data_IF_982689589972
#
_entry.id   IF_982689589972
#
_cell.length_a   1.000
_cell.length_b   1.000
_cell.length_c   1.000
_cell.angle_alpha   90.00
_cell.angle_beta   90.00
_cell.angle_gamma   90.00
#
_symmetry.space_group_name_H-M   'P 1'
#
loop_
_entity.id
_entity.type
_entity.pdbx_description
1 polymer ?
2 non-polymer ?
3 non-polymer ?
4 non-polymer ?
5 water ?
#
# COMPACT_ATOMS: atom_id res chain seq x y z
N UNK A 5 -2.88 -1.71 24.34
CA UNK A 5 -2.76 -1.87 22.87
C UNK A 5 -3.95 -1.25 22.13
N UNK A 6 -3.70 -0.19 21.37
CA UNK A 6 -4.79 0.45 20.64
C UNK A 6 -5.11 -0.45 19.43
N UNK A 7 -6.35 -0.91 19.34
CA UNK A 7 -6.78 -1.80 18.25
C UNK A 7 -7.45 -1.08 17.09
N UNK A 8 -6.86 -1.17 15.91
CA UNK A 8 -7.43 -0.55 14.72
C UNK A 8 -7.53 -1.49 13.52
N UNK A 9 -8.73 -1.63 12.99
CA UNK A 9 -8.97 -2.48 11.81
C UNK A 9 -9.30 -1.63 10.59
N UNK A 10 -8.90 -2.13 9.42
CA UNK A 10 -9.11 -1.43 8.17
C UNK A 10 -9.99 -2.22 7.21
N UNK A 11 -11.15 -1.65 6.86
CA UNK A 11 -12.02 -2.33 5.90
C UNK A 11 -11.54 -1.95 4.51
N UNK A 12 -11.01 -2.93 3.79
CA UNK A 12 -10.50 -2.67 2.44
C UNK A 12 -11.59 -2.92 1.42
N UNK A 13 -12.01 -1.86 0.74
CA UNK A 13 -13.04 -1.93 -0.28
C UNK A 13 -12.36 -2.19 -1.63
N UNK A 14 -13.13 -2.68 -2.59
CA UNK A 14 -12.54 -2.98 -3.89
C UNK A 14 -11.92 -1.71 -4.48
N UNK A 15 -10.72 -1.86 -5.04
CA UNK A 15 -9.97 -0.75 -5.65
C UNK A 15 -9.51 0.30 -4.65
N UNK A 16 -9.27 -0.13 -3.42
CA UNK A 16 -8.82 0.77 -2.36
C UNK A 16 -7.43 1.32 -2.68
N UNK A 17 -7.21 2.58 -2.32
CA UNK A 17 -5.90 3.20 -2.53
C UNK A 17 -4.86 2.39 -1.76
N UNK A 19 -1.59 2.85 -1.57
CA UNK A 19 -0.62 3.77 -0.99
C UNK A 19 -1.18 4.41 0.29
N UNK A 20 -2.48 4.64 0.33
CA UNK A 20 -3.09 5.22 1.51
C UNK A 20 -3.01 4.19 2.62
N UNK A 21 -3.41 2.97 2.28
CA UNK A 21 -3.41 1.90 3.26
C UNK A 21 -2.02 1.51 3.78
N UNK A 22 -1.07 1.32 2.88
CA UNK A 22 0.27 0.92 3.28
C UNK A 22 1.03 1.99 4.07
N UNK A 23 0.83 3.26 3.74
CA UNK A 23 1.53 4.28 4.50
C UNK A 23 0.94 4.39 5.92
N UNK A 24 -0.39 4.30 6.03
CA UNK A 24 -1.00 4.36 7.35
C UNK A 24 -0.47 3.21 8.22
N UNK A 26 2.32 1.56 7.85
CA UNK A 26 3.73 1.77 8.12
C UNK A 26 3.84 2.52 9.45
N UNK A 27 3.10 3.63 9.57
CA UNK A 27 3.09 4.43 10.79
C UNK A 27 2.80 3.60 12.04
N UNK A 28 1.76 2.76 11.97
CA UNK A 28 1.39 1.94 13.12
C UNK A 28 2.38 0.81 13.39
N UNK A 29 3.01 0.28 12.35
CA UNK A 29 3.99 -0.77 12.56
C UNK A 29 5.27 -0.13 13.12
N UNK A 30 5.74 0.92 12.45
CA UNK A 30 6.94 1.63 12.88
C UNK A 30 6.79 2.08 14.32
N UNK A 31 5.58 2.48 14.71
CA UNK A 31 5.33 2.91 16.07
C UNK A 31 5.68 1.76 17.00
N UNK A 32 5.25 0.56 16.64
CA UNK A 32 5.51 -0.63 17.43
C UNK A 32 7.00 -0.95 17.47
N UNK A 33 7.70 -0.63 16.38
CA UNK A 33 9.13 -0.88 16.28
C UNK A 33 9.89 -0.16 17.40
N UNK A 34 9.40 1.02 17.78
CA UNK A 34 10.03 1.83 18.83
C UNK A 34 9.36 1.65 20.19
N UNK A 35 8.07 1.29 20.17
CA UNK A 35 7.31 1.06 21.40
C UNK A 35 6.43 -0.17 21.19
N UNK A 36 6.83 -1.28 21.81
CA UNK A 36 6.12 -2.55 21.69
C UNK A 36 4.62 -2.50 21.96
N UNK A 37 3.89 -3.33 21.22
CA UNK A 37 2.44 -3.46 21.29
C UNK A 37 1.65 -2.18 21.53
N UNK A 38 1.99 -1.14 20.76
CA UNK A 38 1.27 0.11 20.88
C UNK A 38 -0.02 -0.04 20.09
N UNK A 39 0.05 -0.80 19.00
CA UNK A 39 -1.11 -1.02 18.13
C UNK A 39 -1.28 -2.47 17.64
N UNK A 40 -2.53 -2.87 17.48
CA UNK A 40 -2.89 -4.19 16.94
C UNK A 40 -3.85 -3.85 15.80
N UNK A 41 -3.58 -4.37 14.61
CA UNK A 41 -4.41 -4.08 13.44
C UNK A 41 -4.66 -5.29 12.55
N UNK A 42 -5.73 -5.22 11.75
CA UNK A 42 -6.11 -6.30 10.86
C UNK A 42 -6.82 -5.84 9.58
N UNK A 43 -6.37 -6.33 8.43
CA UNK A 43 -7.04 -5.91 7.20
C UNK A 43 -8.35 -6.72 7.16
N UNK A 44 -9.46 -6.05 6.84
CA UNK A 44 -10.76 -6.71 6.79
C UNK A 44 -11.46 -6.56 5.43
N UNK A 45 -12.24 -7.59 5.08
CA UNK A 45 -12.99 -7.60 3.83
C UNK A 45 -14.45 -7.87 4.13
N UNK A 46 -15.34 -7.16 3.44
CA UNK A 46 -16.76 -7.34 3.63
C UNK A 46 -17.19 -8.69 3.08
N UNK A 47 -16.66 -9.07 1.92
CA UNK A 47 -16.99 -10.37 1.36
C UNK A 47 -15.76 -11.02 0.74
N UNK A 48 -15.21 -12.01 1.44
CA UNK A 48 -14.04 -12.70 0.95
C UNK A 48 -12.81 -12.60 1.84
N UNK A 49 -11.75 -13.28 1.42
CA UNK A 49 -10.49 -13.30 2.16
C UNK A 49 -9.43 -12.63 1.30
N UNK A 50 -9.89 -11.95 0.25
CA UNK A 50 -9.00 -11.25 -0.67
C UNK A 50 -9.65 -9.98 -1.20
N UNK A 51 -8.87 -8.91 -1.27
CA UNK A 51 -9.38 -7.64 -1.77
C UNK A 51 -8.43 -7.08 -2.81
N UNK A 52 -8.98 -6.61 -3.91
CA UNK A 52 -8.19 -6.05 -4.99
C UNK A 52 -7.94 -4.57 -4.72
N UNK A 53 -6.69 -4.15 -4.90
CA UNK A 53 -6.31 -2.76 -4.70
C UNK A 53 -6.24 -2.05 -6.06
N UNK A 54 -6.01 -0.73 -6.00
CA UNK A 54 -5.94 0.10 -7.19
C UNK A 54 -4.68 -0.17 -8.00
N UNK A 55 -3.84 -1.04 -7.48
CA UNK A 55 -2.60 -1.40 -8.15
C UNK A 55 -2.71 -2.77 -8.83
N UNK A 56 -3.89 -3.37 -8.82
CA UNK A 56 -4.07 -4.67 -9.44
C UNK A 56 -3.70 -5.83 -8.54
N UNK A 57 -3.09 -5.51 -7.40
CA UNK A 57 -2.69 -6.53 -6.43
C UNK A 57 -3.80 -6.83 -5.44
N UNK A 58 -3.84 -8.08 -4.99
CA UNK A 58 -4.81 -8.52 -4.01
C UNK A 58 -4.10 -8.74 -2.67
N UNK A 59 -4.74 -8.32 -1.58
CA UNK A 59 -4.19 -8.50 -0.24
C UNK A 59 -5.05 -9.51 0.50
N UNK A 60 -4.43 -10.34 1.32
CA UNK A 60 -5.20 -11.30 2.09
C UNK A 60 -5.80 -10.51 3.25
N UNK A 61 -7.06 -10.78 3.56
CA UNK A 61 -7.75 -10.08 4.64
C UNK A 61 -8.71 -11.02 5.34
N UNK A 62 -9.06 -10.67 6.57
CA UNK A 62 -10.01 -11.46 7.34
C UNK A 62 -11.41 -11.03 6.93
N UNK A 63 -12.33 -11.97 6.82
CA UNK A 63 -13.69 -11.64 6.49
C UNK A 63 -14.25 -10.98 7.73
N UNK A 64 -14.81 -9.79 7.55
CA UNK A 64 -15.36 -9.04 8.67
C UNK A 64 -16.46 -9.80 9.41
N UNK A 65 -16.38 -9.75 10.73
CA UNK A 65 -17.36 -10.40 11.58
C UNK A 65 -17.96 -9.29 12.41
N UNK A 66 -19.27 -9.12 12.30
CA UNK A 66 -19.96 -8.07 13.03
C UNK A 66 -19.57 -8.13 14.51
N UNK A 67 -19.42 -9.34 15.03
CA UNK A 67 -19.05 -9.54 16.43
C UNK A 67 -17.62 -9.13 16.74
N UNK A 68 -16.66 -9.63 15.98
CA UNK A 68 -15.25 -9.33 16.17
C UNK A 68 -14.84 -7.86 15.97
N UNK A 69 -15.81 -6.94 16.00
CA UNK A 69 -15.49 -5.53 15.85
C UNK A 69 -15.59 -4.94 17.26
N UNK A 70 -16.21 -5.71 18.13
CA UNK A 70 -16.45 -5.36 19.53
C UNK A 70 -15.19 -4.96 20.29
N UNK A 71 -14.06 -5.58 19.98
CA UNK A 71 -12.82 -5.26 20.67
C UNK A 71 -12.01 -4.16 20.00
N UNK A 72 -12.65 -3.41 19.10
CA UNK A 72 -11.99 -2.34 18.37
C UNK A 72 -12.05 -0.94 18.97
N UNK A 73 -10.96 -0.20 18.79
CA UNK A 73 -10.90 1.18 19.22
C UNK A 73 -11.17 2.05 17.99
N UNK A 74 -10.81 1.53 16.81
CA UNK A 74 -10.99 2.29 15.58
C UNK A 74 -11.17 1.43 14.32
N UNK A 75 -12.25 1.69 13.62
CA UNK A 75 -12.57 0.99 12.39
C UNK A 75 -12.42 2.02 11.28
N UNK A 76 -11.53 1.75 10.34
CA UNK A 76 -11.26 2.64 9.22
C UNK A 76 -11.74 2.09 7.88
N UNK A 77 -12.49 2.90 7.14
CA UNK A 77 -12.97 2.49 5.83
C UNK A 77 -11.98 3.02 4.78
N UNK A 78 -11.38 2.07 4.07
CA UNK A 78 -10.40 2.41 3.05
C UNK A 78 -11.00 2.29 1.65
N UNK A 79 -11.02 3.43 0.97
CA UNK A 79 -11.55 3.49 -0.38
C UNK A 79 -10.47 3.87 -1.36
N UNK A 80 -10.90 4.26 -2.55
CA UNK A 80 -9.97 4.64 -3.59
C UNK A 80 -10.74 5.31 -4.71
N UNK A 81 -10.00 5.82 -5.69
CA UNK A 81 -10.59 6.50 -6.84
C UNK A 81 -11.66 5.70 -7.55
N UNK A 82 -11.34 4.45 -7.87
CA UNK A 82 -12.27 3.59 -8.58
C UNK A 82 -13.20 2.78 -7.66
N UNK A 83 -13.08 2.99 -6.35
CA UNK A 83 -13.92 2.27 -5.40
C UNK A 83 -15.40 2.53 -5.62
N UNK A 84 -16.17 1.46 -5.87
CA UNK A 84 -17.61 1.64 -6.09
C UNK A 84 -18.31 2.18 -4.82
N UNK A 85 -19.21 3.14 -5.01
CA UNK A 85 -19.93 3.76 -3.90
C UNK A 85 -21.19 2.99 -3.57
N UNK A 86 -21.02 1.77 -3.04
CA UNK A 86 -22.16 0.94 -2.69
C UNK A 86 -22.00 0.45 -1.26
N UNK A 87 -21.94 -0.86 -1.07
CA UNK A 87 -21.76 -1.44 0.25
C UNK A 87 -22.78 -0.87 1.24
N UNK A 88 -24.07 -0.94 0.90
CA UNK A 88 -25.14 -0.43 1.77
C UNK A 88 -25.08 -0.93 3.21
N UNK A 89 -24.51 -2.11 3.40
CA UNK A 89 -24.41 -2.68 4.75
C UNK A 89 -23.60 -1.81 5.69
N UNK A 90 -22.67 -1.04 5.13
CA UNK A 90 -21.80 -0.20 5.96
C UNK A 90 -22.56 0.82 6.78
N UNK A 91 -23.76 1.19 6.33
CA UNK A 91 -24.56 2.18 7.06
C UNK A 91 -24.91 1.81 8.50
N UNK A 92 -25.57 0.67 8.74
CA UNK A 92 -25.92 0.30 10.10
C UNK A 92 -24.69 -0.24 10.83
N UNK A 93 -23.76 -0.82 10.08
CA UNK A 93 -22.53 -1.34 10.69
C UNK A 93 -21.74 -0.21 11.35
N UNK A 94 -21.60 0.90 10.64
CA UNK A 94 -20.85 2.03 11.16
C UNK A 94 -21.66 2.77 12.23
N UNK A 95 -22.97 2.79 12.06
CA UNK A 95 -23.86 3.44 13.01
C UNK A 95 -23.73 2.71 14.36
N UNK A 96 -23.77 1.37 14.33
CA UNK A 96 -23.63 0.58 15.54
C UNK A 96 -22.24 0.71 16.13
N UNK A 97 -21.23 0.84 15.28
CA UNK A 97 -19.88 1.00 15.78
C UNK A 97 -19.81 2.37 16.47
N UNK A 98 -20.57 3.34 15.94
CA UNK A 98 -20.61 4.68 16.51
C UNK A 98 -21.39 4.64 17.82
N UNK A 99 -22.41 3.79 17.90
CA UNK A 99 -23.20 3.69 19.11
C UNK A 99 -22.38 3.03 20.20
N UNK A 100 -21.62 2.01 19.82
CA UNK A 100 -20.76 1.25 20.72
C UNK A 100 -19.69 2.09 21.41
N UNK A 101 -19.34 3.22 20.80
CA UNK A 101 -18.33 4.10 21.38
C UNK A 101 -17.03 4.11 20.60
N UNK A 103 -14.20 4.84 17.60
CA UNK A 103 -13.78 5.97 16.80
C UNK A 103 -13.93 5.38 15.40
N UNK A 104 -14.18 6.22 14.40
CA UNK A 104 -14.34 5.73 13.03
C UNK A 104 -13.51 6.55 12.06
N UNK A 105 -13.08 5.92 10.97
CA UNK A 105 -12.24 6.61 10.00
C UNK A 105 -12.42 6.27 8.53
N UNK A 106 -11.71 7.02 7.68
CA UNK A 106 -11.79 6.82 6.24
C UNK A 106 -10.60 7.39 5.48
N UNK A 107 -10.07 6.62 4.54
CA UNK A 107 -8.93 7.04 3.72
C UNK A 107 -9.39 7.21 2.28
N UNK A 108 -8.83 8.21 1.60
CA UNK A 108 -9.17 8.56 0.22
C UNK A 108 -10.61 9.11 0.18
N UNK A 109 -11.61 8.24 0.06
CA UNK A 109 -13.01 8.68 0.08
C UNK A 109 -13.86 7.92 1.08
N UNK A 110 -13.19 7.20 1.99
CA UNK A 110 -13.95 6.46 3.00
C UNK A 110 -14.90 7.34 3.78
N UNK A 111 -14.58 8.62 3.87
CA UNK A 111 -15.44 9.54 4.60
C UNK A 111 -16.79 9.61 3.93
N UNK A 112 -16.84 9.35 2.63
CA UNK A 112 -18.13 9.36 1.94
C UNK A 112 -19.07 8.35 2.64
N UNK A 113 -18.52 7.18 2.97
CA UNK A 113 -19.27 6.10 3.62
C UNK A 113 -19.67 6.45 5.05
N UNK A 114 -18.76 7.08 5.77
CA UNK A 114 -19.07 7.50 7.13
C UNK A 114 -20.15 8.58 7.02
N UNK A 115 -20.11 9.34 5.94
CA UNK A 115 -21.09 10.39 5.72
C UNK A 115 -22.49 9.82 5.52
N UNK A 116 -22.61 8.86 4.60
CA UNK A 116 -23.88 8.23 4.30
C UNK A 116 -24.44 7.51 5.52
N UNK A 117 -23.54 6.97 6.34
CA UNK A 117 -23.96 6.25 7.54
C UNK A 117 -24.52 7.19 8.61
N UNK A 118 -24.25 8.49 8.45
CA UNK A 118 -24.73 9.47 9.42
C UNK A 118 -23.88 9.53 10.68
N UNK A 119 -22.60 9.20 10.57
CA UNK A 119 -21.72 9.23 11.73
C UNK A 119 -20.78 10.44 11.72
N UNK A 120 -20.94 11.30 10.73
CA UNK A 120 -20.12 12.52 10.63
C UNK A 120 -21.00 13.75 10.81
N UNK A 121 -22.17 13.54 11.42
CA UNK A 121 -23.09 14.63 11.67
C UNK A 121 -22.49 15.58 12.68
N UNK A 122 -22.21 16.79 12.21
CA UNK A 122 -21.63 17.84 13.03
C UNK A 122 -20.17 17.53 13.33
N UNK A 123 -19.49 17.04 12.30
CA UNK A 123 -18.08 16.68 12.39
C UNK A 123 -17.37 17.21 11.16
N UNK A 124 -16.06 17.38 11.27
CA UNK A 124 -15.30 17.82 10.12
C UNK A 124 -14.71 16.55 9.55
N UNK A 125 -14.23 16.61 8.31
CA UNK A 125 -13.61 15.45 7.69
C UNK A 125 -12.87 15.88 6.44
N UNK A 126 -12.04 14.96 5.95
CA UNK A 126 -11.27 15.17 4.73
C UNK A 126 -11.70 14.09 3.75
N UNK A 127 -11.85 14.47 2.49
CA UNK A 127 -12.28 13.51 1.49
C UNK A 127 -11.70 13.91 0.15
N UNK A 128 -11.47 12.92 -0.71
CA UNK A 128 -10.97 13.21 -2.03
C UNK A 128 -12.00 14.12 -2.71
N UNK A 129 -11.54 15.10 -3.51
CA UNK A 129 -12.39 16.04 -4.25
C UNK A 129 -13.47 15.39 -5.13
N UNK A 130 -13.13 14.27 -5.76
CA UNK A 130 -14.07 13.58 -6.65
C UNK A 130 -15.38 13.26 -5.93
N UNK A 131 -15.33 13.04 -4.61
CA UNK A 131 -16.54 12.70 -3.87
C UNK A 131 -17.04 13.78 -2.92
N UNK A 132 -16.44 14.97 -2.98
CA UNK A 132 -16.82 16.05 -2.09
C UNK A 132 -18.26 16.52 -2.32
N UNK A 133 -18.65 16.69 -3.58
CA UNK A 133 -19.99 17.15 -3.88
C UNK A 133 -21.06 16.17 -3.36
N UNK A 134 -20.88 14.88 -3.62
CA UNK A 134 -21.82 13.87 -3.16
C UNK A 134 -21.94 13.80 -1.64
N UNK A 135 -20.79 13.90 -0.96
CA UNK A 135 -20.75 13.84 0.50
C UNK A 135 -21.55 14.97 1.14
N UNK A 136 -21.48 16.16 0.54
CA UNK A 136 -22.20 17.32 1.04
C UNK A 136 -23.69 17.17 0.76
N UNK A 137 -24.01 16.60 -0.41
CA UNK A 137 -25.40 16.39 -0.82
C UNK A 137 -26.09 15.36 0.06
N UNK A 138 -25.37 14.32 0.44
CA UNK A 138 -25.92 13.25 1.27
C UNK A 138 -25.77 13.51 2.77
N UNK A 139 -24.84 14.38 3.15
CA UNK A 139 -24.63 14.65 4.57
C UNK A 139 -24.41 16.14 4.87
N UNK A 140 -25.48 16.94 4.76
CA UNK A 140 -25.44 18.39 5.01
C UNK A 140 -24.81 18.79 6.35
N UNK A 141 -24.93 17.94 7.36
CA UNK A 141 -24.37 18.25 8.67
C UNK A 141 -22.86 17.98 8.80
N UNK A 142 -22.25 17.52 7.71
CA UNK A 142 -20.82 17.23 7.71
C UNK A 142 -20.03 18.35 7.04
N UNK A 143 -19.01 18.84 7.72
CA UNK A 143 -18.17 19.90 7.18
C UNK A 143 -16.99 19.30 6.43
N UNK A 144 -16.62 19.94 5.33
CA UNK A 144 -15.50 19.49 4.52
C UNK A 144 -14.31 20.35 4.89
N UNK A 145 -13.28 19.73 5.45
CA UNK A 145 -12.08 20.44 5.84
C UNK A 145 -11.24 20.75 4.60
N UNK A 146 -10.74 21.98 4.47
CA UNK A 146 -9.93 22.29 3.29
C UNK A 146 -8.47 21.85 3.49
N UNK A 147 -8.28 20.59 3.81
CA UNK A 147 -6.93 20.02 4.06
C UNK A 147 -6.96 18.49 3.85
N UNK A 148 -5.80 17.91 3.59
CA UNK A 148 -5.72 16.47 3.30
C UNK A 148 -6.07 15.46 4.41
N UNK A 149 -6.05 15.87 5.67
CA UNK A 149 -6.42 14.98 6.77
C UNK A 149 -7.21 15.74 7.81
N UNK A 150 -7.90 15.03 8.69
CA UNK A 150 -8.75 15.63 9.71
C UNK A 150 -8.81 14.77 10.97
N UNK A 151 -8.51 15.39 12.10
CA UNK A 151 -8.51 14.72 13.38
C UNK A 151 -9.52 15.45 14.24
N UNK A 152 -10.77 15.04 14.12
CA UNK A 152 -11.84 15.67 14.87
C UNK A 152 -12.44 14.68 15.85
N UNK A 153 -11.94 14.70 17.08
CA UNK A 153 -12.43 13.83 18.15
C UNK A 153 -12.23 12.36 17.80
N UNK A 154 -13.35 11.65 17.63
CA UNK A 154 -13.29 10.24 17.29
C UNK A 154 -13.68 9.98 15.82
N UNK A 155 -13.36 10.94 14.96
CA UNK A 155 -13.60 10.82 13.53
C UNK A 155 -12.32 11.27 12.80
N UNK A 156 -11.59 10.28 12.31
CA UNK A 156 -10.34 10.49 11.61
C UNK A 156 -10.49 10.21 10.10
N UNK A 157 -10.05 11.15 9.28
CA UNK A 157 -10.18 10.95 7.84
C UNK A 157 -9.09 11.58 7.04
N UNK A 158 -8.81 11.00 5.87
CA UNK A 158 -7.76 11.51 4.99
C UNK A 158 -8.21 11.42 3.53
N UNK A 159 -7.77 12.41 2.75
CA UNK A 159 -8.13 12.51 1.34
C UNK A 159 -7.03 12.06 0.40
N UNK A 160 -5.85 11.80 0.94
CA UNK A 160 -4.72 11.42 0.10
C UNK A 160 -3.74 10.52 0.85
N UNK A 161 -2.78 9.91 0.14
CA UNK A 161 -1.80 9.05 0.81
C UNK A 161 -1.06 9.84 1.89
N UNK A 162 -0.59 11.04 1.54
CA UNK A 162 0.12 11.86 2.50
C UNK A 162 -0.79 12.24 3.67
N UNK A 163 -2.05 12.54 3.36
CA UNK A 163 -3.02 12.87 4.40
C UNK A 163 -3.17 11.70 5.36
N UNK A 164 -3.11 10.48 4.81
CA UNK A 164 -3.23 9.27 5.59
C UNK A 164 -2.01 9.09 6.50
N UNK A 166 -0.16 11.54 7.71
CA UNK A 166 -0.31 12.55 8.76
C UNK A 166 -1.42 12.13 9.73
N UNK A 167 -2.48 11.53 9.20
CA UNK A 167 -3.60 11.11 10.02
C UNK A 167 -3.17 10.12 11.09
N UNK A 169 -0.15 9.70 12.14
CA UNK A 169 0.85 10.34 12.98
C UNK A 169 0.06 11.13 14.01
N UNK A 170 -1.07 11.68 13.57
CA UNK A 170 -1.91 12.43 14.48
C UNK A 170 -2.42 11.50 15.56
N UNK A 171 -2.73 10.27 15.15
CA UNK A 171 -3.22 9.27 16.09
C UNK A 171 -2.12 8.88 17.07
N UNK A 172 -0.92 8.65 16.56
CA UNK A 172 0.21 8.26 17.40
C UNK A 172 0.52 9.36 18.42
N UNK A 173 0.49 10.60 17.95
CA UNK A 173 0.77 11.77 18.78
C UNK A 173 -0.24 11.88 19.94
N UNK A 174 -1.51 11.67 19.62
CA UNK A 174 -2.60 11.76 20.60
C UNK A 174 -2.63 10.62 21.63
N UNK A 175 -1.97 9.52 21.33
CA UNK A 175 -1.96 8.37 22.22
C UNK A 175 -0.67 8.18 23.01
N UNK A 176 0.48 8.30 22.35
CA UNK A 176 1.74 8.07 23.03
C UNK A 176 2.70 9.27 23.09
N UNK A 177 2.22 10.43 22.66
CA UNK A 177 3.04 11.63 22.72
C UNK A 177 3.81 12.03 21.48
N UNK A 178 4.20 13.30 21.44
CA UNK A 178 4.94 13.86 20.31
C UNK A 178 6.25 13.08 20.15
N UNK A 179 6.77 12.60 21.27
CA UNK A 179 8.01 11.86 21.26
C UNK A 179 8.01 10.66 20.32
N UNK A 180 7.00 9.80 20.44
CA UNK A 180 6.92 8.62 19.59
C UNK A 180 6.67 9.01 18.14
N UNK A 181 5.69 9.87 17.91
CA UNK A 181 5.34 10.32 16.56
C UNK A 181 6.53 10.94 15.84
N UNK A 182 7.27 11.79 16.56
CA UNK A 182 8.43 12.44 15.98
C UNK A 182 9.46 11.38 15.62
N UNK A 183 9.59 10.36 16.47
CA UNK A 183 10.54 9.29 16.21
C UNK A 183 10.14 8.43 15.02
N UNK A 184 8.83 8.20 14.90
CA UNK A 184 8.27 7.40 13.81
C UNK A 184 8.55 8.10 12.49
N UNK A 185 8.29 9.41 12.48
CA UNK A 185 8.49 10.24 11.31
C UNK A 185 9.94 10.22 10.81
N UNK A 186 10.89 10.22 11.74
CA UNK A 186 12.30 10.20 11.38
C UNK A 186 12.64 8.98 10.52
N UNK A 187 12.12 7.83 10.93
CA UNK A 187 12.37 6.59 10.22
C UNK A 187 11.72 6.62 8.83
N UNK A 188 10.40 6.73 8.79
CA UNK A 188 9.66 6.78 7.53
C UNK A 188 10.22 7.86 6.61
N UNK A 189 10.14 9.12 7.06
CA UNK A 189 10.64 10.24 6.28
C UNK A 189 12.14 10.44 6.54
N UNK B 5 3.60 -4.34 -24.95
CA UNK B 5 3.73 -3.94 -23.53
C UNK B 5 4.94 -4.56 -22.85
N UNK B 6 5.77 -3.71 -22.25
CA UNK B 6 6.97 -4.15 -21.55
C UNK B 6 6.55 -5.03 -20.38
N UNK B 7 7.20 -6.17 -20.21
CA UNK B 7 6.86 -7.07 -19.12
C UNK B 7 7.86 -7.08 -17.99
N UNK B 8 7.38 -6.73 -16.80
CA UNK B 8 8.20 -6.71 -15.60
C UNK B 8 7.51 -7.59 -14.56
N UNK B 9 8.28 -8.43 -13.90
CA UNK B 9 7.73 -9.31 -12.87
C UNK B 9 8.56 -9.17 -11.62
N UNK B 10 7.87 -9.22 -10.48
CA UNK B 10 8.52 -9.07 -9.20
C UNK B 10 8.43 -10.33 -8.38
N UNK B 11 9.57 -10.79 -7.91
CA UNK B 11 9.60 -11.98 -7.06
C UNK B 11 9.56 -11.44 -5.65
N UNK B 12 8.47 -11.74 -4.95
CA UNK B 12 8.31 -11.26 -3.59
C UNK B 12 8.83 -12.31 -2.63
N UNK B 13 9.85 -11.92 -1.85
CA UNK B 13 10.43 -12.83 -0.87
C UNK B 13 9.80 -12.52 0.48
N UNK B 14 9.93 -13.46 1.43
CA UNK B 14 9.34 -13.26 2.75
C UNK B 14 9.89 -12.00 3.43
N UNK B 15 8.99 -11.25 4.05
CA UNK B 15 9.31 -10.02 4.76
C UNK B 15 9.75 -8.89 3.82
N UNK B 16 9.42 -9.02 2.54
CA UNK B 16 9.79 -8.00 1.56
C UNK B 16 9.22 -6.63 1.95
N UNK B 17 9.91 -5.59 1.49
CA UNK B 17 9.52 -4.20 1.75
C UNK B 17 8.26 -3.85 0.97
N UNK B 19 6.36 -1.04 1.11
CA UNK B 19 6.47 0.33 0.61
C UNK B 19 7.35 0.33 -0.64
N UNK B 20 8.46 -0.38 -0.57
CA UNK B 20 9.39 -0.44 -1.70
C UNK B 20 8.71 -1.02 -2.93
N UNK B 21 8.05 -2.16 -2.75
CA UNK B 21 7.36 -2.81 -3.85
C UNK B 21 6.16 -2.04 -4.40
N UNK B 22 5.37 -1.44 -3.50
CA UNK B 22 4.18 -0.69 -3.94
C UNK B 22 4.48 0.56 -4.77
N UNK B 23 5.41 1.40 -4.31
CA UNK B 23 5.75 2.61 -5.07
C UNK B 23 6.25 2.25 -6.46
N UNK B 24 6.95 1.13 -6.59
CA UNK B 24 7.46 0.70 -7.88
C UNK B 24 6.28 0.40 -8.78
N UNK B 26 3.34 1.53 -8.44
CA UNK B 26 2.60 2.76 -8.63
C UNK B 26 3.05 3.48 -9.90
N UNK B 27 4.35 3.51 -10.10
CA UNK B 27 4.96 4.15 -11.26
C UNK B 27 4.51 3.49 -12.56
N UNK B 28 4.39 2.17 -12.55
CA UNK B 28 3.99 1.42 -13.73
C UNK B 28 2.51 1.51 -14.02
N UNK B 29 1.69 1.36 -12.98
CA UNK B 29 0.25 1.44 -13.16
C UNK B 29 -0.10 2.86 -13.59
N UNK B 30 0.61 3.84 -13.03
CA UNK B 30 0.36 5.22 -13.37
C UNK B 30 0.73 5.48 -14.83
N UNK B 31 1.84 4.92 -15.28
CA UNK B 31 2.26 5.10 -16.67
C UNK B 31 1.15 4.53 -17.54
N UNK B 32 0.60 3.38 -17.15
CA UNK B 32 -0.47 2.76 -17.93
C UNK B 32 -1.70 3.64 -17.94
N UNK B 33 -1.84 4.50 -16.94
CA UNK B 33 -2.97 5.42 -16.86
C UNK B 33 -2.79 6.56 -17.87
N UNK B 34 -1.54 6.95 -18.10
CA UNK B 34 -1.22 8.03 -19.03
C UNK B 34 -1.06 7.50 -20.46
N UNK B 35 -0.68 6.23 -20.58
CA UNK B 35 -0.48 5.58 -21.87
C UNK B 35 -0.79 4.10 -21.74
N UNK B 36 -1.94 3.69 -22.27
CA UNK B 36 -2.37 2.30 -22.19
C UNK B 36 -1.34 1.28 -22.67
N UNK B 37 -1.51 0.04 -22.21
CA UNK B 37 -0.64 -1.06 -22.58
C UNK B 37 0.86 -0.77 -22.51
N UNK B 38 1.27 0.21 -21.72
CA UNK B 38 2.69 0.51 -21.61
C UNK B 38 3.44 -0.57 -20.85
N UNK B 39 2.83 -1.07 -19.78
CA UNK B 39 3.46 -2.12 -18.99
C UNK B 39 2.51 -3.26 -18.68
N UNK B 40 3.09 -4.35 -18.20
CA UNK B 40 2.36 -5.55 -17.80
C UNK B 40 3.15 -6.08 -16.62
N UNK B 41 2.47 -6.59 -15.59
CA UNK B 41 3.21 -7.07 -14.44
C UNK B 41 2.48 -8.12 -13.62
N UNK B 42 3.25 -8.84 -12.81
CA UNK B 42 2.70 -9.90 -11.98
C UNK B 42 3.59 -10.14 -10.77
N UNK B 43 2.98 -10.25 -9.57
CA UNK B 43 3.80 -10.51 -8.38
C UNK B 43 4.07 -12.01 -8.36
N UNK B 44 5.32 -12.40 -8.13
CA UNK B 44 5.69 -13.82 -8.11
C UNK B 44 6.22 -14.32 -6.78
N UNK B 45 5.96 -15.60 -6.51
CA UNK B 45 6.39 -16.27 -5.29
C UNK B 45 7.13 -17.58 -5.60
N UNK B 46 8.19 -17.85 -4.83
CA UNK B 46 8.95 -19.08 -5.03
C UNK B 46 8.15 -20.27 -4.51
N UNK B 47 7.41 -20.06 -3.42
CA UNK B 47 6.59 -21.12 -2.85
C UNK B 47 5.27 -20.58 -2.32
N UNK B 48 4.16 -21.18 -2.75
CA UNK B 48 2.85 -20.74 -2.30
C UNK B 48 2.34 -19.53 -3.06
N UNK B 49 1.03 -19.31 -2.98
CA UNK B 49 0.40 -18.18 -3.65
C UNK B 49 0.24 -16.98 -2.72
N UNK B 50 1.02 -16.94 -1.65
CA UNK B 50 0.97 -15.85 -0.68
C UNK B 50 2.34 -15.55 -0.09
N UNK B 51 2.66 -14.27 0.06
CA UNK B 51 3.94 -13.87 0.63
C UNK B 51 3.74 -12.81 1.73
N UNK B 52 4.40 -13.01 2.85
CA UNK B 52 4.33 -12.09 3.99
C UNK B 52 5.22 -10.87 3.74
N UNK B 53 4.62 -9.68 3.73
CA UNK B 53 5.39 -8.46 3.53
C UNK B 53 6.06 -8.06 4.83
N UNK B 54 6.83 -6.99 4.79
CA UNK B 54 7.50 -6.51 5.99
C UNK B 54 6.48 -5.88 6.95
N UNK B 55 5.28 -5.60 6.44
CA UNK B 55 4.24 -4.97 7.24
C UNK B 55 3.28 -5.91 7.93
N UNK B 56 3.45 -7.21 7.74
CA UNK B 56 2.54 -8.16 8.36
C UNK B 56 1.38 -8.49 7.42
N UNK B 57 1.26 -7.76 6.31
CA UNK B 57 0.20 -8.02 5.32
C UNK B 57 0.70 -9.06 4.32
N UNK B 58 -0.21 -9.85 3.79
CA UNK B 58 0.14 -10.87 2.80
C UNK B 58 -0.49 -10.49 1.46
N UNK B 59 0.26 -10.64 0.37
CA UNK B 59 -0.26 -10.35 -0.95
C UNK B 59 -0.34 -11.66 -1.71
N UNK B 60 -1.35 -11.79 -2.56
CA UNK B 60 -1.51 -12.99 -3.36
C UNK B 60 -0.56 -12.86 -4.54
N UNK B 61 0.27 -13.87 -4.75
CA UNK B 61 1.22 -13.86 -5.85
C UNK B 61 1.06 -15.11 -6.71
N UNK B 62 1.83 -15.18 -7.79
CA UNK B 62 1.80 -16.33 -8.68
C UNK B 62 3.11 -17.07 -8.48
N UNK B 63 3.02 -18.38 -8.29
CA UNK B 63 4.20 -19.21 -8.09
C UNK B 63 5.08 -19.10 -9.32
N UNK B 64 6.38 -18.91 -9.11
CA UNK B 64 7.32 -18.76 -10.21
C UNK B 64 7.29 -19.93 -11.19
N UNK B 65 7.47 -19.61 -12.48
CA UNK B 65 7.45 -20.60 -13.54
C UNK B 65 8.50 -20.27 -14.61
N UNK B 66 9.34 -21.24 -14.94
CA UNK B 66 10.38 -21.05 -15.94
C UNK B 66 9.84 -20.82 -17.35
N UNK B 67 8.94 -21.70 -17.77
CA UNK B 67 8.33 -21.60 -19.10
C UNK B 67 7.60 -20.27 -19.26
N UNK B 68 7.26 -19.65 -18.14
CA UNK B 68 6.56 -18.36 -18.14
C UNK B 68 7.56 -17.23 -18.39
N UNK B 69 8.76 -17.39 -17.85
CA UNK B 69 9.83 -16.41 -18.00
C UNK B 69 10.30 -16.34 -19.45
N UNK B 70 9.36 -16.37 -20.39
CA UNK B 70 9.71 -16.32 -21.81
C UNK B 70 9.29 -14.99 -22.41
N UNK B 71 8.19 -14.44 -21.92
CA UNK B 71 7.68 -13.17 -22.41
C UNK B 71 8.11 -12.05 -21.46
N UNK B 72 8.98 -12.38 -20.52
CA UNK B 72 9.46 -11.38 -19.56
C UNK B 72 10.65 -10.58 -20.05
N UNK B 73 10.47 -9.27 -20.13
CA UNK B 73 11.52 -8.38 -20.59
C UNK B 73 12.30 -7.85 -19.39
N UNK B 74 11.81 -8.12 -18.19
CA UNK B 74 12.47 -7.68 -16.97
C UNK B 74 11.98 -8.49 -15.79
N UNK B 75 12.89 -8.79 -14.87
CA UNK B 75 12.56 -9.57 -13.68
C UNK B 75 13.24 -8.86 -12.52
N UNK B 76 12.51 -8.71 -11.41
CA UNK B 76 13.05 -8.03 -10.25
C UNK B 76 13.00 -8.88 -8.99
N UNK B 77 13.96 -8.66 -8.11
CA UNK B 77 14.01 -9.39 -6.86
C UNK B 77 13.66 -8.44 -5.73
N UNK B 78 12.48 -8.61 -5.15
CA UNK B 78 12.02 -7.75 -4.07
C UNK B 78 12.34 -8.37 -2.71
N UNK B 79 13.13 -7.66 -1.92
CA UNK B 79 13.49 -8.14 -0.61
C UNK B 79 13.13 -7.18 0.50
N UNK B 80 13.61 -7.45 1.70
CA UNK B 80 13.32 -6.60 2.84
C UNK B 80 14.31 -6.78 3.96
N UNK B 81 14.20 -5.92 4.98
CA UNK B 81 15.10 -5.97 6.12
C UNK B 81 15.25 -7.39 6.67
N UNK B 82 14.22 -7.87 7.37
CA UNK B 82 14.27 -9.21 7.96
C UNK B 82 14.24 -10.36 6.96
N UNK B 83 14.37 -10.05 5.66
CA UNK B 83 14.35 -11.10 4.66
C UNK B 83 15.57 -12.00 4.79
N UNK B 84 15.36 -13.33 4.81
CA UNK B 84 16.47 -14.27 4.94
C UNK B 84 17.33 -14.37 3.68
N UNK B 85 18.65 -14.31 3.87
CA UNK B 85 19.61 -14.38 2.77
C UNK B 85 19.85 -15.83 2.38
N UNK B 86 18.85 -16.42 1.71
CA UNK B 86 18.92 -17.82 1.29
C UNK B 86 18.40 -17.97 -0.12
N UNK B 87 17.33 -18.75 -0.27
CA UNK B 87 16.72 -18.99 -1.56
C UNK B 87 17.79 -19.45 -2.55
N UNK B 88 18.11 -20.75 -2.54
CA UNK B 88 19.12 -21.32 -3.43
C UNK B 88 18.80 -21.18 -4.92
N UNK B 89 17.54 -21.43 -5.29
CA UNK B 89 17.12 -21.34 -6.68
C UNK B 89 17.43 -19.98 -7.32
N UNK B 90 17.87 -19.01 -6.52
CA UNK B 90 18.19 -17.68 -7.05
C UNK B 90 19.55 -17.60 -7.75
N UNK B 91 20.17 -18.76 -7.98
CA UNK B 91 21.46 -18.80 -8.66
C UNK B 91 21.25 -19.34 -10.07
N UNK B 92 20.67 -20.53 -10.16
CA UNK B 92 20.42 -21.14 -11.45
C UNK B 92 19.46 -20.27 -12.26
N UNK B 93 18.37 -19.86 -11.61
CA UNK B 93 17.34 -19.04 -12.25
C UNK B 93 17.82 -17.65 -12.69
N UNK B 94 18.59 -16.98 -11.84
CA UNK B 94 19.11 -15.65 -12.20
C UNK B 94 20.09 -15.77 -13.36
N UNK B 95 21.09 -16.63 -13.19
CA UNK B 95 22.10 -16.84 -14.23
C UNK B 95 21.42 -17.29 -15.51
N UNK B 96 20.35 -18.06 -15.38
CA UNK B 96 19.60 -18.53 -16.56
C UNK B 96 18.96 -17.36 -17.27
N UNK B 97 18.43 -16.41 -16.49
CA UNK B 97 17.80 -15.23 -17.06
C UNK B 97 18.85 -14.32 -17.69
N UNK B 98 20.02 -14.26 -17.06
CA UNK B 98 21.11 -13.46 -17.60
C UNK B 98 21.60 -14.20 -18.83
N UNK B 99 21.32 -15.51 -18.87
CA UNK B 99 21.71 -16.37 -19.98
C UNK B 99 20.78 -16.12 -21.16
N UNK B 100 19.93 -15.13 -21.00
CA UNK B 100 18.99 -14.77 -22.05
C UNK B 100 19.08 -13.26 -22.24
N UNK B 101 20.03 -12.65 -21.53
CA UNK B 101 20.23 -11.22 -21.62
C UNK B 101 19.21 -10.47 -20.78
N UNK B 103 16.63 -8.47 -18.65
CA UNK B 103 16.93 -7.45 -17.66
C UNK B 103 16.59 -7.97 -16.25
N UNK B 104 17.42 -7.60 -15.27
CA UNK B 104 17.22 -8.00 -13.89
C UNK B 104 17.40 -6.82 -12.92
N UNK B 105 16.68 -6.85 -11.80
CA UNK B 105 16.77 -5.78 -10.82
C UNK B 105 16.54 -6.24 -9.39
N UNK B 106 16.69 -5.31 -8.44
CA UNK B 106 16.50 -5.64 -7.04
C UNK B 106 16.08 -4.45 -6.16
N UNK B 107 15.25 -4.72 -5.16
CA UNK B 107 14.78 -3.66 -4.28
C UNK B 107 15.21 -3.88 -2.81
N UNK B 108 15.44 -2.78 -2.10
CA UNK B 108 15.87 -2.81 -0.70
C UNK B 108 17.22 -3.52 -0.62
N UNK B 109 17.25 -4.77 -0.17
CA UNK B 109 18.52 -5.50 -0.15
C UNK B 109 18.42 -6.73 -1.03
N UNK B 110 17.60 -6.62 -2.07
CA UNK B 110 17.42 -7.71 -3.01
C UNK B 110 18.56 -7.71 -4.01
N UNK B 111 19.52 -6.80 -3.78
CA UNK B 111 20.68 -6.67 -4.64
C UNK B 111 21.74 -7.67 -4.17
N UNK B 112 21.62 -8.08 -2.91
CA UNK B 112 22.55 -9.03 -2.32
C UNK B 112 22.44 -10.33 -3.10
N UNK B 113 21.21 -10.76 -3.35
CA UNK B 113 20.96 -11.99 -4.10
C UNK B 113 21.47 -11.81 -5.51
N UNK B 114 21.61 -10.54 -5.91
CA UNK B 114 22.12 -10.24 -7.24
C UNK B 114 23.62 -10.51 -7.18
N UNK B 115 24.20 -10.26 -6.00
CA UNK B 115 25.62 -10.47 -5.78
C UNK B 115 26.06 -11.93 -5.86
N UNK B 116 25.14 -12.87 -5.70
CA UNK B 116 25.49 -14.28 -5.80
C UNK B 116 25.64 -14.61 -7.27
N UNK B 117 26.06 -13.60 -8.03
CA UNK B 117 26.28 -13.72 -9.46
C UNK B 117 26.97 -12.44 -9.88
N UNK B 118 26.25 -11.58 -10.59
CA UNK B 118 26.84 -10.33 -11.04
C UNK B 118 25.82 -9.23 -11.23
N UNK B 129 21.71 -3.83 7.63
CA UNK B 129 22.58 -2.95 6.88
C UNK B 129 23.16 -3.65 5.66
N UNK B 130 22.72 -4.88 5.46
CA UNK B 130 23.13 -5.78 4.36
C UNK B 130 23.98 -5.13 3.25
N UNK B 131 25.11 -4.54 3.64
CA UNK B 131 26.00 -3.87 2.69
C UNK B 131 26.42 -4.75 1.53
N UNK B 132 26.25 -6.06 1.69
CA UNK B 132 26.60 -7.06 0.68
C UNK B 132 27.90 -7.77 1.06
N UNK B 148 20.24 6.16 -3.91
CA UNK B 148 19.18 5.30 -3.40
C UNK B 148 18.83 4.27 -4.45
N UNK B 149 19.15 4.61 -5.71
CA UNK B 149 18.87 3.71 -6.82
C UNK B 149 20.04 3.74 -7.80
N UNK B 150 19.99 2.87 -8.80
CA UNK B 150 21.06 2.82 -9.79
C UNK B 150 20.57 2.05 -10.99
N UNK B 151 20.73 2.62 -12.18
CA UNK B 151 20.33 1.95 -13.41
C UNK B 151 21.59 1.68 -14.23
N UNK B 152 22.10 0.45 -14.16
CA UNK B 152 23.30 0.08 -14.89
C UNK B 152 22.95 -0.79 -16.09
N UNK B 153 22.88 -0.18 -17.26
CA UNK B 153 22.56 -0.88 -18.50
C UNK B 153 21.28 -1.70 -18.40
N UNK B 154 21.40 -2.98 -18.08
CA UNK B 154 20.21 -3.82 -17.96
C UNK B 154 20.13 -4.54 -16.62
N UNK B 155 20.69 -3.88 -15.60
CA UNK B 155 20.70 -4.38 -14.23
C UNK B 155 20.30 -3.21 -13.32
N UNK B 156 19.02 -3.14 -12.97
CA UNK B 156 18.52 -2.06 -12.11
C UNK B 156 18.60 -2.41 -10.63
N UNK B 157 18.65 -1.38 -9.79
CA UNK B 157 18.75 -1.59 -8.34
C UNK B 157 18.24 -0.40 -7.54
N UNK B 158 18.02 -0.64 -6.26
CA UNK B 158 17.53 0.38 -5.33
C UNK B 158 17.67 -0.18 -3.92
N UNK B 159 17.94 0.69 -2.95
CA UNK B 159 18.10 0.26 -1.57
C UNK B 159 17.12 0.96 -0.64
N UNK B 160 16.08 1.56 -1.22
CA UNK B 160 15.10 2.26 -0.43
C UNK B 160 13.79 2.41 -1.18
N UNK B 161 12.68 2.61 -0.43
CA UNK B 161 11.37 2.78 -1.07
C UNK B 161 11.44 3.94 -2.06
N UNK B 162 12.09 5.03 -1.63
CA UNK B 162 12.21 6.20 -2.49
C UNK B 162 13.13 5.93 -3.68
N UNK B 163 14.11 5.05 -3.49
CA UNK B 163 15.00 4.73 -4.58
C UNK B 163 14.26 3.86 -5.58
N UNK B 164 13.29 3.11 -5.07
CA UNK B 164 12.49 2.23 -5.92
C UNK B 164 11.64 3.07 -6.89
N UNK B 166 12.29 6.30 -8.21
CA UNK B 166 13.15 6.82 -9.28
C UNK B 166 13.58 5.69 -10.20
N UNK B 167 13.87 4.53 -9.60
CA UNK B 167 14.29 3.37 -10.37
C UNK B 167 13.31 3.06 -11.49
N UNK B 169 11.00 5.06 -12.49
CA UNK B 169 10.77 6.28 -13.28
C UNK B 169 11.81 6.32 -14.40
N UNK B 170 13.03 5.89 -14.08
CA UNK B 170 14.08 5.87 -15.09
C UNK B 170 13.75 4.84 -16.14
N UNK B 171 13.14 3.75 -15.72
CA UNK B 171 12.76 2.70 -16.65
C UNK B 171 11.77 3.25 -17.67
N UNK B 172 10.86 4.10 -17.21
CA UNK B 172 9.86 4.72 -18.06
C UNK B 172 10.51 5.79 -18.93
N UNK B 173 11.44 6.53 -18.34
CA UNK B 173 12.15 7.60 -19.04
C UNK B 173 12.96 7.03 -20.21
N UNK B 174 13.39 5.78 -20.06
CA UNK B 174 14.20 5.08 -21.06
C UNK B 174 13.35 4.42 -22.15
N UNK B 175 12.36 3.65 -21.73
CA UNK B 175 11.50 2.95 -22.68
C UNK B 175 10.45 3.84 -23.33
N UNK B 176 10.24 5.03 -22.80
CA UNK B 176 9.24 5.92 -23.37
C UNK B 176 9.59 7.42 -23.39
N UNK B 177 10.67 7.81 -22.74
CA UNK B 177 11.07 9.21 -22.76
C UNK B 177 10.83 10.00 -21.49
N UNK B 178 11.30 11.24 -21.48
CA UNK B 178 11.15 12.12 -20.32
C UNK B 178 9.73 12.64 -20.19
N UNK B 179 9.04 12.77 -21.31
CA UNK B 179 7.67 13.27 -21.29
C UNK B 179 6.77 12.46 -20.37
N UNK B 180 6.52 11.23 -20.76
CA UNK B 180 5.65 10.33 -19.99
C UNK B 180 6.19 10.14 -18.58
N UNK B 181 7.51 10.10 -18.45
CA UNK B 181 8.17 9.90 -17.17
C UNK B 181 7.91 11.07 -16.22
N UNK B 182 7.93 12.28 -16.76
CA UNK B 182 7.70 13.47 -15.95
C UNK B 182 6.23 13.54 -15.56
N UNK B 183 5.36 13.12 -16.47
CA UNK B 183 3.93 13.14 -16.20
C UNK B 183 3.58 12.23 -15.03
N UNK B 184 4.17 11.05 -15.01
CA UNK B 184 3.94 10.09 -13.92
C UNK B 184 4.39 10.67 -12.58
N UNK B 185 5.57 11.29 -12.58
CA UNK B 185 6.14 11.88 -11.38
C UNK B 185 5.26 12.96 -10.76
N UNK B 186 4.47 13.63 -11.59
CA UNK B 186 3.57 14.68 -11.11
C UNK B 186 2.34 14.10 -10.42
N UNK B 187 1.94 12.90 -10.82
CA UNK B 187 0.78 12.24 -10.25
C UNK B 187 1.03 11.60 -8.88
N UNK B 188 2.06 10.76 -8.79
CA UNK B 188 2.40 10.09 -7.55
C UNK B 188 2.63 11.03 -6.37
N UNK B 189 2.93 12.29 -6.67
CA UNK B 189 3.20 13.28 -5.62
C UNK B 189 2.36 14.54 -5.79
#
# INVERSE_FOLDING_TARGET
XSLAPYRVDFILLEHFSXASFTVAXDVLVTANLLRADSFQFTPLSLDGDRVLSDLGLELVATELSAAALKELDLLVVCGGLRTPLKYPELDRLLNDCAAHGXALGGLWNGAWFLGRAGVLDDYGCSIHPEQRASLSERSPQTRITPASFTLDRDRLSAASPNGAXELXLGLVRRLYGDGLAEGVEEILSFSGAREGHHHHHH
XSLAPYRVDFILLEHFSXASFTVAXDVLVTANLLRADSFQFTPLSLDGDRVLSDLGLELVATELSAAALKELDLLVVCGGLRTPLKYPELDRLLNDCAAHGXALGGLWNGAWFLGRAGVLDDYGCSIHPEQRASLSERSPQTRITPASFTLDRDRLSAASPNGAXELXLGLVRRLYGDGLAEGVEEILSFSGAREGHHHHHH
#
